data_IF_070127936157
#
_entry.id   IF_070127936157
#
_cell.length_a   1.000
_cell.length_b   1.000
_cell.length_c   1.000
_cell.angle_alpha   90.00
_cell.angle_beta   90.00
_cell.angle_gamma   90.00
#
_symmetry.space_group_name_H-M   'P 1'
#
loop_
_entity.id
_entity.type
_entity.pdbx_description
1 polymer ?
#
# COMPACT_ATOMS: atom_id res chain seq x y z
N UNK A 1 -6.64 -16.25 16.80
CA UNK A 1 -5.95 -15.56 16.92
C UNK A 1 -5.83 -14.88 17.89
N UNK A 2 -4.66 -14.26 18.63
CA UNK A 2 -4.50 -13.45 19.91
C UNK A 2 -5.41 -12.38 20.07
N UNK A 3 -5.94 -11.41 21.29
CA UNK A 3 -6.70 -10.47 21.77
C UNK A 3 -5.18 -9.36 20.97
N UNK A 4 -4.40 -9.66 21.31
CA UNK A 4 -3.21 -8.86 20.83
C UNK A 4 -3.10 -8.89 19.32
N UNK A 5 -3.38 -9.69 18.82
CA UNK A 5 -3.01 -9.74 16.92
C UNK A 5 -4.64 -8.36 16.49
N UNK A 6 -5.50 -8.92 17.04
CA UNK A 6 -7.09 -8.17 17.03
C UNK A 6 -6.31 -6.68 17.35
N UNK A 7 -5.88 -6.47 18.29
CA UNK A 7 -6.03 -5.09 18.76
C UNK A 7 -4.90 -4.38 17.68
N UNK A 8 -3.90 -4.87 17.14
CA UNK A 8 -2.64 -4.57 15.70
C UNK A 8 -3.61 -4.61 14.99
N UNK A 9 -4.39 -5.11 14.37
CA UNK A 9 -5.49 -5.47 12.83
C UNK A 9 -6.56 -4.07 13.47
N UNK A 10 -6.68 -3.65 14.62
CA UNK A 10 -8.00 -2.63 14.70
C UNK A 10 -7.49 -1.12 14.40
N UNK A 11 -5.82 -1.42 14.99
CA UNK A 11 -5.55 0.13 14.97
C UNK A 11 -4.27 0.26 13.60
N UNK A 12 -4.50 -0.53 12.46
CA UNK A 12 -3.70 -0.56 11.57
C UNK A 12 -5.03 -0.26 10.71
N UNK A 13 -6.05 -0.90 11.10
CA UNK A 13 -7.18 0.13 10.30
C UNK A 13 -8.12 1.36 10.13
N UNK A 14 -7.74 1.97 11.59
CA UNK A 14 -7.58 2.99 11.81
C UNK A 14 -6.94 4.09 11.19
N UNK A 15 -5.15 4.38 11.77
CA UNK A 15 -4.46 4.52 10.71
C UNK A 15 -4.53 4.41 9.27
N UNK A 16 -4.87 2.98 8.97
CA UNK A 16 -5.08 3.11 7.15
C UNK A 16 -6.22 4.26 7.38
N UNK A 17 -7.26 4.28 7.50
CA UNK A 17 -8.84 5.07 7.31
C UNK A 17 -8.33 6.85 7.47
N UNK A 18 -7.42 6.82 8.60
CA UNK A 18 -6.79 8.28 8.47
C UNK A 18 -5.70 8.97 7.68
N UNK A 19 -4.87 8.19 6.96
CA UNK A 19 -3.67 9.09 6.31
C UNK A 19 -4.66 9.13 4.60
N UNK A 20 -6.04 8.19 4.66
CA UNK A 20 -6.97 8.44 3.09
C UNK A 20 -7.56 9.70 3.24
N UNK A 21 -7.70 9.96 4.58
CA UNK A 21 -8.71 11.47 4.71
C UNK A 21 -7.62 12.59 4.87
N UNK A 22 -6.59 12.52 5.10
CA UNK A 22 -5.65 13.42 5.27
C UNK A 22 -5.05 13.45 3.69
N UNK A 23 -5.22 12.97 2.92
CA UNK A 23 -5.00 12.66 1.74
C UNK A 23 -5.93 13.43 0.77
N UNK A 24 -7.00 13.41 1.07
CA UNK A 24 -7.99 13.84 0.29
C UNK A 24 -8.07 15.47 1.00
N UNK A 25 -8.05 15.54 1.89
CA UNK A 25 -8.26 16.80 2.62
C UNK A 25 -6.80 17.55 2.79
N UNK A 26 -5.90 17.03 2.24
CA UNK A 26 -4.30 18.64 2.01
C UNK A 26 -4.94 19.26 0.71
N UNK A 27 -4.56 19.90 1.08
CA UNK A 27 -4.45 21.40 -0.22
C UNK A 27 -3.95 20.53 -1.57
N UNK A 28 -2.51 19.65 -1.33
CA UNK A 28 -2.76 18.98 -2.83
C UNK A 28 -2.03 17.41 -2.47
N UNK A 29 -2.87 16.68 -2.48
CA UNK A 29 -3.19 15.21 -2.20
C UNK A 29 -1.73 14.55 -2.75
N UNK A 30 -1.12 14.95 -3.82
CA UNK A 30 -0.08 14.34 -4.81
C UNK A 30 1.47 14.65 -3.82
N UNK A 31 1.67 15.95 -3.61
CA UNK A 31 2.42 16.52 -2.67
C UNK A 31 2.89 15.52 -1.13
N UNK A 32 1.49 15.50 -0.68
CA UNK A 32 0.94 14.94 0.69
C UNK A 32 1.29 13.63 0.57
N UNK A 33 0.63 12.54 -0.16
CA UNK A 33 1.07 11.39 -0.83
C UNK A 33 2.99 11.30 -0.81
N UNK A 34 4.00 12.23 -1.82
CA UNK A 34 5.20 12.22 -1.73
C UNK A 34 5.81 12.34 -0.81
N UNK A 35 5.43 13.24 0.38
CA UNK A 35 6.51 13.22 1.38
C UNK A 35 5.68 12.29 2.57
N UNK A 36 4.86 11.65 2.63
CA UNK A 36 4.29 9.96 2.87
C UNK A 36 5.00 9.35 2.28
N UNK A 37 5.58 8.74 1.56
CA UNK A 37 6.44 8.12 0.97
C UNK A 37 7.79 8.10 1.14
N UNK A 38 8.30 9.72 1.49
CA UNK A 38 9.92 9.89 1.67
C UNK A 38 10.07 9.25 3.33
N UNK A 39 8.53 9.43 4.38
CA UNK A 39 8.31 8.93 5.77
C UNK A 39 8.81 7.55 5.79
N UNK A 40 7.72 6.89 4.33
CA UNK A 40 8.14 5.31 4.70
C UNK A 40 9.33 4.96 4.80
N UNK A 41 10.02 5.92 3.53
CA UNK A 41 11.27 5.40 3.13
C UNK A 41 12.25 5.37 4.08
N UNK A 42 12.27 6.70 5.10
CA UNK A 42 12.96 7.36 5.89
C UNK A 42 13.01 5.23 7.03
N UNK A 43 11.92 5.38 7.19
CA UNK A 43 11.33 3.96 8.47
C UNK A 43 11.91 2.85 7.92
N UNK A 44 11.13 2.87 6.65
CA UNK A 44 11.95 1.68 5.76
C UNK A 44 13.47 0.66 6.30
N UNK A 45 14.41 1.99 5.62
CA UNK A 45 15.92 2.11 6.30
C UNK A 45 16.52 1.78 7.17
N UNK A 46 15.28 2.44 8.59
CA UNK A 46 15.86 2.05 9.73
C UNK A 46 15.55 0.88 10.59
N UNK A 47 15.06 0.52 9.71
CA UNK A 47 14.01 -0.83 10.33
C UNK A 47 15.11 -2.29 9.54
N UNK A 48 15.54 -1.45 8.58
CA UNK A 48 16.64 -2.47 7.60
C UNK A 48 18.04 -2.30 8.47
N UNK A 49 18.47 -1.15 8.86
CA UNK A 49 19.37 -1.20 9.33
C UNK A 49 19.52 -1.69 11.02
N UNK A 50 18.35 -1.57 11.46
CA UNK A 50 18.33 -2.53 12.68
C UNK A 50 17.89 -3.99 12.96
N UNK A 51 17.93 -4.18 12.19
CA UNK A 51 17.56 -5.72 11.68
C UNK A 51 18.47 -6.57 11.15
N UNK A 52 19.33 -5.66 10.56
CA UNK A 52 20.90 -6.38 9.99
C UNK A 52 20.63 -6.37 8.27
N UNK A 53 21.49 -6.15 7.82
CA UNK A 53 22.19 -5.73 6.42
C UNK A 53 22.60 -7.34 6.14
N UNK A 54 21.38 -7.53 4.88
CA UNK A 54 21.61 -9.40 4.35
C UNK A 54 21.51 -8.58 2.81
N UNK A 55 22.80 -9.23 1.95
CA UNK A 55 22.92 -9.41 0.49
C UNK A 55 21.35 -9.21 -0.18
N UNK A 56 21.13 -8.25 -0.78
CA UNK A 56 19.61 -8.61 -1.41
C UNK A 56 20.06 -9.24 -2.72
N UNK A 57 19.26 -9.94 -2.87
CA UNK A 57 19.57 -11.38 -4.22
C UNK A 57 19.01 -10.39 -5.41
N UNK A 58 19.65 -10.57 -6.98
CA UNK A 58 19.02 -9.72 -8.07
C UNK A 58 17.35 -10.18 -8.15
N UNK A 59 16.78 -11.21 -7.78
CA UNK A 59 15.08 -11.17 -7.60
C UNK A 59 14.67 -10.54 -7.08
N UNK A 60 15.16 -9.86 -5.32
CA UNK A 60 14.66 -9.44 -4.64
C UNK A 60 14.42 -7.75 -4.95
N UNK A 61 15.38 -7.37 -5.61
CA UNK A 61 16.09 -6.02 -6.35
C UNK A 61 14.82 -5.66 -7.79
N UNK A 62 14.66 -7.05 -8.76
CA UNK A 62 13.90 -6.72 -9.53
C UNK A 62 12.58 -6.57 -8.83
N UNK A 63 11.57 -7.65 -8.18
CA UNK A 63 10.34 -7.23 -7.71
C UNK A 63 10.31 -6.30 -6.68
N UNK A 64 11.10 -5.89 -6.01
CA UNK A 64 11.07 -4.69 -5.44
C UNK A 64 10.94 -3.83 -6.09
N UNK A 65 11.69 -3.46 -7.18
CA UNK A 65 11.86 -1.90 -8.06
C UNK A 65 10.48 -2.62 -8.99
N UNK A 66 10.03 -3.33 -9.77
CA UNK A 66 8.80 -3.65 -10.29
C UNK A 66 7.82 -3.12 -9.32
N UNK A 67 7.33 -3.77 -8.50
CA UNK A 67 6.47 -3.49 -7.15
C UNK A 67 6.18 -2.10 -6.94
N UNK A 68 7.40 -1.46 -6.36
CA UNK A 68 7.65 0.04 -6.17
C UNK A 68 6.86 0.84 -7.45
N UNK A 69 7.33 0.83 -8.78
CA UNK A 69 6.75 0.97 -9.32
C UNK A 69 4.95 1.49 -9.64
N UNK A 70 4.45 0.03 -9.60
CA UNK A 70 3.17 -0.26 -9.59
C UNK A 70 2.66 0.71 -8.69
N UNK A 71 3.30 0.37 -7.38
CA UNK A 71 2.86 0.89 -6.64
C UNK A 71 2.68 2.63 -6.35
N UNK A 72 3.35 2.98 -6.64
CA UNK A 72 3.56 4.66 -7.26
C UNK A 72 3.21 4.87 -8.36
N UNK A 73 2.71 4.00 -9.23
CA UNK A 73 1.46 4.81 -10.35
C UNK A 73 -0.02 4.18 -9.49
N UNK A 74 0.07 3.40 -9.33
CA UNK A 74 -1.47 3.50 -8.45
C UNK A 74 -1.63 4.50 -7.19
N UNK A 75 -0.54 4.82 -6.23
CA UNK A 75 -0.42 6.57 -5.33
C UNK A 75 -1.31 7.70 -6.17
N UNK A 76 -0.35 7.48 -7.08
CA UNK A 76 -0.79 8.99 -8.45
C UNK A 76 -1.96 9.15 -8.98
N UNK A 77 -2.20 7.55 -9.48
CA UNK A 77 -3.79 7.65 -9.49
C UNK A 77 -5.17 7.68 -8.43
N UNK A 78 -4.58 7.24 -7.15
CA UNK A 78 -5.53 7.97 -6.47
C UNK A 78 -5.34 9.04 -5.71
N UNK A 79 -4.47 9.67 -5.50
CA UNK A 79 -4.41 11.06 -5.02
C UNK A 79 -4.50 11.98 -5.97
N UNK A 80 -5.48 11.28 -7.27
CA UNK A 80 -5.43 12.34 -8.58
C UNK A 80 -7.31 12.18 -8.22
N UNK A 81 -7.61 10.82 -8.33
CA UNK A 81 -9.34 10.40 -7.74
C UNK A 81 -9.60 11.43 -6.50
N UNK A 82 -8.68 11.31 -5.63
CA UNK A 82 -9.24 11.97 -4.63
C UNK A 82 -9.53 12.96 -4.22
N UNK A 83 -8.75 13.90 -5.78
CA UNK A 83 -8.76 15.46 -5.75
C UNK A 83 -9.94 15.71 -6.51
N UNK A 84 -10.11 14.83 -7.82
CA UNK A 84 -11.73 14.98 -8.33
C UNK A 84 -13.26 14.30 -8.03
N UNK A 85 -13.38 13.48 -7.05
CA UNK A 85 -14.61 12.92 -6.09
C UNK A 85 -14.38 12.79 -4.79
N UNK A 86 -15.51 12.52 -4.26
CA UNK A 86 -15.52 12.27 -2.93
C UNK A 86 -14.89 11.08 -2.30
N UNK A 87 -14.32 10.51 -1.30
CA UNK A 87 -13.92 9.63 -0.76
C UNK A 87 -14.70 8.50 -0.56
N UNK A 88 -16.18 8.77 -0.24
CA UNK A 88 -17.21 8.19 0.05
C UNK A 88 -17.51 7.34 -1.73
N UNK A 89 -17.16 7.94 -2.65
CA UNK A 89 -17.13 7.34 -3.75
C UNK A 89 -15.86 6.88 -4.52
N UNK A 90 -14.93 7.47 -4.43
CA UNK A 90 -13.78 6.70 -4.63
C UNK A 90 -13.20 5.38 -3.86
N UNK A 91 -13.37 5.56 -2.78
CA UNK A 91 -12.95 4.24 -2.09
C UNK A 91 -13.39 3.30 -1.82
N UNK A 92 -14.59 2.39 -2.45
CA UNK A 92 -15.05 1.45 -2.94
C UNK A 92 -14.39 0.87 -4.31
N UNK A 93 -14.68 1.96 -5.17
CA UNK A 93 -14.01 1.44 -6.40
C UNK A 93 -12.47 1.01 -6.05
N UNK A 94 -11.69 1.99 -5.51
CA UNK A 94 -10.30 1.61 -5.20
C UNK A 94 -9.98 -0.05 -4.21
N UNK A 95 -11.18 0.29 -3.32
CA UNK A 95 -11.04 -1.28 -2.61
C UNK A 95 -11.55 -2.72 -3.40
N UNK A 96 -11.99 -1.98 -4.83
CA UNK A 96 -12.37 -3.25 -5.30
C UNK A 96 -11.32 -4.05 -5.97
N UNK A 97 -10.03 -3.55 -6.09
CA UNK A 97 -8.88 -4.10 -6.42
C UNK A 97 -8.15 -5.37 -5.86
N UNK A 98 -8.34 -5.85 -4.79
CA UNK A 98 -8.43 -7.16 -4.17
C UNK A 98 -8.98 -8.03 -4.44
N UNK A 99 -9.97 -7.79 -5.64
CA UNK A 99 -10.59 -9.03 -6.21
C UNK A 99 -10.12 -9.71 -7.18
N UNK A 100 -9.08 -8.73 -7.49
CA UNK A 100 -7.96 -9.42 -8.85
C UNK A 100 -7.01 -10.18 -8.46
N UNK A 101 -6.84 -9.64 -6.83
CA UNK A 101 -5.33 -11.23 -6.79
C UNK A 101 -5.45 -12.67 -7.00
N UNK A 102 -6.85 -12.85 -6.96
CA UNK A 102 -6.66 -14.39 -6.81
C UNK A 102 -6.92 -14.85 -8.54
N UNK A 103 -7.08 -13.57 -9.29
CA UNK A 103 -7.29 -14.23 -11.06
C UNK A 103 -6.09 -13.97 -11.19
N UNK A 104 -5.16 -13.11 -10.63
CA UNK A 104 -3.70 -13.44 -11.21
C UNK A 104 -2.81 -14.36 -10.48
N UNK A 105 -3.27 -14.16 -9.23
CA UNK A 105 -2.60 -15.43 -8.39
C UNK A 105 -2.46 -17.25 -9.20
N UNK A 106 -3.72 -17.43 -9.82
CA UNK A 106 -4.65 -18.38 -10.73
C UNK A 106 -3.33 -18.67 -11.78
N UNK A 107 -3.25 -17.03 -12.63
CA UNK A 107 -3.12 -16.99 -13.71
C UNK A 107 -1.75 -17.14 -13.97
N UNK A 108 -0.78 -16.68 -13.23
CA UNK A 108 0.96 -16.85 -12.89
C UNK A 108 1.20 -17.44 -12.23
N UNK A 109 0.94 -17.65 -11.30
CA UNK A 109 1.53 -18.58 -10.01
C UNK A 109 0.83 -19.90 -9.43
N UNK A 110 -0.47 -20.44 -10.78
CA UNK A 110 -0.68 -21.84 -10.44
C UNK A 110 -1.39 -22.13 -9.55
N UNK A 111 -1.91 -21.06 -8.39
CA UNK A 111 -2.87 -20.69 -6.76
C UNK A 111 -3.66 -21.34 -7.10
N UNK A 112 -4.51 -22.67 -6.72
CA UNK A 112 -6.10 -23.06 -6.64
C UNK A 112 -6.69 -22.18 -5.84
N UNK A 113 -8.04 -21.74 -6.20
CA UNK A 113 -8.80 -21.26 -5.15
C UNK A 113 -9.40 -22.75 -4.34
N UNK A 114 -9.36 -22.92 -2.70
CA UNK A 114 -9.99 -23.71 -2.04
C UNK A 114 -11.44 -23.26 -1.41
N UNK A 115 -12.16 -23.80 -1.32
CA UNK A 115 -13.76 -23.48 -0.49
C UNK A 115 -13.06 -23.71 1.10
#
# INVERSE_FOLDING_TARGET
MSLFNIGLVLLSSILHSFWNILTQTSKNSQYFSGIKGIWIMVMALIAYLYLGISPLSSEIIFWGILSGILHGVYILCLSRAYKTADISYVYPIARSAPVFVPIFSWLMLDEHLSI
#
